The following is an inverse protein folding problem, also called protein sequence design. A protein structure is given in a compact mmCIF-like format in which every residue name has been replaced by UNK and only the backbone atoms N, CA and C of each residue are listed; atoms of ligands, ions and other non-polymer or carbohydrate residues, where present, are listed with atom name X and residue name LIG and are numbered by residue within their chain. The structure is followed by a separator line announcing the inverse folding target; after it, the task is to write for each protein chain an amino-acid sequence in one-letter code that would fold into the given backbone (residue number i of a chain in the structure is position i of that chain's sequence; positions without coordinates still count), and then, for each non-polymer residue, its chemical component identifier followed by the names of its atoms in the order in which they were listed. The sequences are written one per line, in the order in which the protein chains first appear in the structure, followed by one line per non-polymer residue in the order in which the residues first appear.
data_IF_645164204631
#
_entry.id   IF_645164204631
#
_cell.length_a   1.000
_cell.length_b   1.000
_cell.length_c   1.000
_cell.angle_alpha   90.00
_cell.angle_beta   90.00
_cell.angle_gamma   90.00
#
_symmetry.space_group_name_H-M   'P 1'
#
loop_
_entity.id
_entity.type
_entity.pdbx_description
1 polymer ?
#
# COMPACT_ATOMS: atom_id res chain seq x y z
N UNK A 1 19.34 -21.93 4.68
CA UNK A 1 18.37 -21.40 4.88
C UNK A 1 17.82 -20.14 4.67
N UNK A 2 18.75 -19.22 3.88
CA UNK A 2 17.93 -18.06 3.55
C UNK A 2 16.71 -18.67 2.01
N UNK A 3 17.01 -19.56 1.41
CA UNK A 3 16.15 -20.27 0.71
C UNK A 3 15.04 -20.68 1.33
N UNK A 4 15.12 -20.86 2.54
CA UNK A 4 14.14 -21.43 3.03
C UNK A 4 12.92 -20.08 3.77
N UNK A 5 13.83 -19.60 4.16
CA UNK A 5 12.88 -18.34 4.14
C UNK A 5 12.14 -16.99 3.03
N UNK A 6 12.95 -16.94 2.19
CA UNK A 6 12.31 -16.82 0.95
C UNK A 6 10.94 -17.07 0.45
N UNK A 7 10.97 -18.60 0.69
CA UNK A 7 9.94 -19.54 -0.03
C UNK A 7 9.04 -19.24 1.21
N UNK A 8 8.67 -19.00 2.59
CA UNK A 8 7.81 -18.76 3.46
C UNK A 8 7.56 -17.38 2.83
N UNK A 9 8.11 -16.45 3.10
CA UNK A 9 7.83 -15.10 2.39
C UNK A 9 6.99 -15.00 1.58
N UNK A 10 7.23 -15.60 0.40
CA UNK A 10 6.31 -15.77 -1.27
C UNK A 10 5.29 -16.46 -0.47
N UNK A 11 5.31 -17.69 0.11
CA UNK A 11 3.61 -18.35 0.37
C UNK A 11 3.31 -17.42 1.40
N UNK A 12 3.26 -16.31 2.25
CA UNK A 12 2.27 -15.47 2.90
C UNK A 12 1.82 -14.62 2.16
N UNK A 13 2.97 -13.84 1.52
CA UNK A 13 2.50 -12.89 0.07
C UNK A 13 1.33 -13.41 -0.76
N UNK A 14 1.50 -14.79 -1.14
CA UNK A 14 0.66 -15.32 -2.10
C UNK A 14 -0.63 -15.42 -1.22
N UNK A 15 -0.85 -16.27 -0.29
CA UNK A 15 -1.89 -16.27 0.83
C UNK A 15 -2.30 -14.95 1.35
N UNK A 16 -1.90 -14.06 1.08
CA UNK A 16 -2.55 -13.13 1.81
C UNK A 16 -3.26 -12.29 -0.16
N UNK A 17 -2.51 -12.56 -1.10
CA UNK A 17 -2.80 -12.02 -2.08
C UNK A 17 -4.45 -12.58 -2.26
N UNK A 18 -4.18 -13.77 -2.02
CA UNK A 18 -5.44 -14.42 -2.60
C UNK A 18 -6.38 -14.44 -1.31
N UNK A 19 -6.34 -14.13 -0.75
CA UNK A 19 -7.24 -13.94 0.63
C UNK A 19 -8.15 -12.25 0.54
N UNK A 20 -7.09 -11.62 -0.14
CA UNK A 20 -7.76 -10.16 -0.82
C UNK A 20 -8.61 -9.87 -1.96
N UNK A 21 -7.69 -10.91 -3.20
CA UNK A 21 -8.44 -11.01 -3.94
C UNK A 21 -10.21 -11.58 -3.82
N UNK A 22 -10.06 -12.30 -2.79
CA UNK A 22 -11.72 -12.70 -2.26
C UNK A 22 -12.21 -11.84 -1.54
N UNK A 23 -11.58 -10.78 -0.67
CA UNK A 23 -12.03 -9.68 -0.02
C UNK A 23 -12.89 -9.04 -0.99
N UNK A 24 -12.05 -7.98 -2.27
CA UNK A 24 -12.52 -7.45 -2.68
C UNK A 24 -14.36 -7.63 -3.45
N UNK A 25 -14.11 -9.01 -3.73
CA UNK A 25 -15.39 -9.51 -3.66
C UNK A 25 -16.58 -9.61 -2.67
N UNK A 26 -16.17 -9.89 -1.70
CA UNK A 26 -16.84 -9.65 -0.66
C UNK A 26 -17.29 -7.88 -0.07
N UNK A 27 -16.09 -6.95 -0.14
CA UNK A 27 -16.45 -5.81 -0.26
C UNK A 27 -17.43 -5.07 -0.86
N UNK A 28 -17.32 -5.64 -2.24
CA UNK A 28 -18.62 -5.09 -3.09
C UNK A 28 -20.02 -5.47 -3.15
N UNK A 29 -19.63 -6.72 -2.53
CA UNK A 29 -21.34 -7.45 -2.31
C UNK A 29 -21.76 -6.87 -0.84
N UNK A 30 -20.80 -6.29 0.06
CA UNK A 30 -20.80 -5.78 1.55
C UNK A 30 -21.36 -3.79 1.72
N UNK A 31 -20.86 -3.57 0.72
CA UNK A 31 -21.69 -2.09 0.69
C UNK A 31 -22.98 -1.67 0.57
N UNK A 32 -23.96 -3.15 -0.27
CA UNK A 32 -25.32 -3.03 -0.76
C UNK A 32 -25.98 -3.63 0.53
N UNK A 33 -25.47 -4.42 1.42
CA UNK A 33 -25.80 -5.18 2.88
C UNK A 33 -25.90 -4.31 3.96
N UNK A 34 -25.25 -3.49 3.71
CA UNK A 34 -25.14 -1.97 5.12
C UNK A 34 -24.06 -2.92 5.99
N UNK A 35 -23.19 -3.77 5.45
CA UNK A 35 -21.88 -4.57 6.13
C UNK A 35 -21.09 -3.69 6.87
N UNK A 36 -20.68 -2.48 6.65
CA UNK A 36 -20.12 -1.20 6.96
C UNK A 36 -20.23 -1.14 7.95
N UNK A 37 -20.98 -1.48 9.08
CA UNK A 37 -21.63 -1.42 10.38
C UNK A 37 -20.60 -2.70 11.07
N UNK A 38 -20.08 -3.11 10.88
CA UNK A 38 -19.30 -4.73 11.70
C UNK A 38 -17.79 -4.45 11.59
N UNK A 39 -17.06 -5.00 12.37
CA UNK A 39 -15.65 -4.56 12.04
C UNK A 39 -15.29 -5.69 11.27
N UNK A 40 -15.71 -6.51 11.19
CA UNK A 40 -14.86 -7.12 10.58
C UNK A 40 -14.97 -6.51 8.55
N UNK A 41 -15.93 -5.91 8.32
CA UNK A 41 -15.71 -4.95 7.03
C UNK A 41 -14.62 -4.27 6.96
N UNK A 42 -14.32 -3.25 7.70
CA UNK A 42 -13.27 -2.45 8.63
C UNK A 42 -11.53 -3.08 8.61
N UNK A 43 -11.79 -4.14 8.77
CA UNK A 43 -10.42 -5.01 8.73
C UNK A 43 -10.11 -5.35 7.30
N UNK A 44 -11.11 -5.75 6.52
CA UNK A 44 -10.87 -6.35 5.13
C UNK A 44 -10.65 -4.94 4.29
N UNK A 45 -11.22 -3.38 4.47
CA UNK A 45 -10.52 -2.73 3.74
C UNK A 45 -9.23 -2.25 4.16
N UNK A 46 -9.24 -2.47 5.25
CA UNK A 46 -7.75 -2.32 5.67
C UNK A 46 -6.52 -3.02 5.07
N UNK A 47 -7.06 -4.26 4.95
CA UNK A 47 -6.04 -5.49 4.39
C UNK A 47 -6.19 -5.10 2.87
N UNK A 48 -6.79 -4.70 2.19
CA UNK A 48 -7.30 -4.61 0.69
C UNK A 48 -6.33 -2.93 0.38
N UNK A 49 -6.37 -2.58 1.08
CA UNK A 49 -5.37 -1.26 1.24
C UNK A 49 -4.30 -1.09 1.42
N UNK A 50 -3.95 -1.93 2.07
CA UNK A 50 -2.18 -2.19 2.82
C UNK A 50 -2.02 -3.33 1.51
N UNK A 51 -2.54 -4.07 1.06
CA UNK A 51 -1.56 -4.71 -0.24
C UNK A 51 -2.11 -3.60 -1.66
N UNK A 52 -2.68 -2.89 -1.82
CA UNK A 52 -2.71 -2.08 -2.86
C UNK A 52 -1.81 -0.89 -2.55
N UNK A 53 -1.67 -0.44 -1.80
CA UNK A 53 -0.77 0.77 -1.60
C UNK A 53 0.83 -0.21 -1.44
N UNK A 54 0.77 -1.59 -1.02
CA UNK A 54 2.51 -2.36 -0.97
C UNK A 54 3.07 -2.34 -2.82
N UNK A 55 1.85 -2.67 -3.22
CA UNK A 55 2.13 -3.28 -4.64
C UNK A 55 2.21 -1.98 -5.67
N UNK A 56 1.36 -0.83 -5.77
CA UNK A 56 1.30 0.69 -5.66
C UNK A 56 2.94 0.93 -5.40
N UNK A 57 3.37 1.10 -4.17
CA UNK A 57 4.68 1.53 -4.03
C UNK A 57 6.18 0.04 -4.88
N UNK A 58 5.47 -0.99 -4.57
CA UNK A 58 6.56 -1.77 -5.20
C UNK A 58 6.70 -1.36 -7.18
N UNK A 59 5.52 -1.26 -7.78
CA UNK A 59 5.49 -0.97 -9.03
C UNK A 59 6.13 0.60 -9.32
N UNK A 60 6.43 1.61 -7.85
CA UNK A 60 7.29 2.38 -8.38
C UNK A 60 8.52 2.41 -8.41
N UNK A 61 8.67 1.82 -6.91
CA UNK A 61 10.52 1.40 -7.11
C UNK A 61 11.07 0.03 -7.68
N UNK A 62 10.25 -0.37 -8.63
CA UNK A 62 10.87 -0.86 -9.73
C UNK A 62 10.69 -0.43 -10.71
N UNK A 63 10.28 1.15 -10.92
CA UNK A 63 9.93 1.41 -12.21
C UNK A 63 11.36 1.72 -13.21
N UNK A 64 12.60 1.83 -12.22
CA UNK A 64 13.86 1.57 -13.35
C UNK A 64 14.61 0.11 -13.53
N UNK A 65 13.65 -0.67 -13.10
CA UNK A 65 14.07 -1.87 -13.53
C UNK A 65 15.53 -2.16 -13.12
N UNK A 66 15.97 -3.46 -13.91
CA UNK A 66 17.64 -4.09 -13.31
C UNK A 66 18.27 -2.86 -13.46
N UNK A 67 18.28 -2.22 -14.94
CA UNK A 67 19.31 -0.91 -15.30
C UNK A 67 18.37 0.05 -16.05
N UNK A 68 18.91 1.32 -14.86
CA UNK A 68 18.01 2.54 -15.28
C UNK A 68 17.82 2.74 -16.68
N UNK A 69 19.22 3.07 -17.24
CA UNK A 69 19.67 3.52 -18.52
C UNK A 69 18.97 2.61 -19.54
N UNK A 70 18.47 1.46 -19.75
CA UNK A 70 18.20 0.37 -20.22
C UNK A 70 16.39 0.93 -20.31
N UNK A 71 15.70 0.93 -19.18
CA UNK A 71 14.48 1.38 -19.04
C UNK A 71 14.46 2.65 -19.72
N UNK A 72 15.39 3.84 -19.58
CA UNK A 72 15.11 5.56 -20.32
C UNK A 72 15.19 5.10 -21.62
N UNK A 73 16.28 4.20 -22.46
CA UNK A 73 16.56 3.85 -23.66
C UNK A 73 15.31 3.27 -24.23
N UNK A 74 15.08 2.21 -23.97
CA UNK A 74 14.69 1.24 -24.99
C UNK A 74 13.07 0.99 -25.06
N UNK A 75 12.48 1.48 -23.07
CA UNK A 75 11.55 1.16 -22.84
C UNK A 75 10.80 2.70 -23.24
N UNK A 76 11.01 3.74 -22.75
CA UNK A 76 10.64 5.16 -22.54
C UNK A 76 11.53 6.22 -24.01
N UNK A 77 11.90 5.22 -24.70
CA UNK A 77 12.54 6.01 -25.80
C UNK A 77 13.56 7.48 -25.57
N UNK A 78 13.90 7.88 -24.48
CA UNK A 78 14.43 9.17 -23.44
C UNK A 78 16.12 9.20 -23.47
N UNK A 79 16.35 10.08 -23.51
CA UNK A 79 17.76 10.08 -23.12
C UNK A 79 18.02 9.99 -21.83
N UNK A 80 18.97 8.95 -21.46
CA UNK A 80 20.03 8.68 -20.05
C UNK A 80 20.72 10.12 -19.57
N UNK A 81 20.67 11.22 -18.87
CA UNK A 81 21.09 12.00 -17.97
C UNK A 81 21.89 11.92 -16.99
N UNK A 82 23.37 10.79 -17.16
CA UNK A 82 24.20 10.38 -16.03
C UNK A 82 24.80 11.33 -15.15
N UNK A 83 24.70 12.52 -15.23
CA UNK A 83 25.37 13.89 -14.78
C UNK A 83 24.04 14.15 -13.74
N UNK A 84 23.47 14.26 -14.53
CA UNK A 84 22.00 14.69 -13.61
C UNK A 84 21.15 13.73 -12.88
N UNK A 85 21.21 12.33 -12.92
CA UNK A 85 21.09 10.85 -12.61
C UNK A 85 21.79 11.05 -10.74
N UNK A 86 23.43 10.69 -11.07
CA UNK A 86 24.48 11.31 -9.95
C UNK A 86 24.33 12.37 -9.07
N UNK A 87 23.83 13.87 -9.45
CA UNK A 87 23.44 14.90 -8.65
C UNK A 87 22.51 14.57 -8.06
N UNK A 88 21.25 13.93 -8.30
CA UNK A 88 19.86 13.19 -7.74
C UNK A 88 19.87 11.58 -6.95
N UNK A 89 21.07 11.31 -7.04
CA UNK A 89 20.75 10.11 -6.57
C UNK A 89 20.43 9.99 -5.15
N UNK A 90 20.47 10.99 -4.56
CA UNK A 90 20.44 11.09 -2.54
C UNK A 90 18.37 10.70 -2.83
N UNK A 91 18.05 11.79 -3.91
CA UNK A 91 16.53 11.98 -3.91
C UNK A 91 15.57 10.34 -5.00
N UNK A 92 16.56 9.91 -5.32
CA UNK A 92 15.98 8.42 -5.59
C UNK A 92 15.90 7.40 -5.04
N UNK A 93 16.45 8.13 -3.76
CA UNK A 93 16.77 6.76 -2.37
C UNK A 93 15.82 7.15 -1.63
N UNK A 94 15.27 7.97 -1.94
CA UNK A 94 13.93 8.21 -1.00
C UNK A 94 12.94 7.10 -0.92
N UNK A 95 12.33 6.73 0.19
CA UNK A 95 11.13 5.45 0.35
C UNK A 95 9.94 6.28 -0.09
N UNK A 96 9.75 7.91 0.16
CA UNK A 96 8.72 8.22 -0.72
C UNK A 96 8.81 10.11 -0.46
N UNK A 97 8.38 10.61 -1.31
CA UNK A 97 7.72 10.77 -2.98
C UNK A 97 8.57 9.50 -3.77
N UNK A 98 7.91 8.39 -4.68
CA UNK A 98 9.02 7.49 -5.49
C UNK A 98 9.44 8.44 -6.69
N UNK A 99 10.58 8.31 -7.22
CA UNK A 99 11.27 9.26 -8.22
C UNK A 99 11.99 8.48 -8.81
N UNK A 100 12.15 8.13 -10.06
CA UNK A 100 13.50 7.36 -10.71
C UNK A 100 13.30 7.85 -12.22
N UNK A 101 14.09 9.14 -12.48
CA UNK A 101 14.43 10.04 -13.23
C UNK A 101 14.99 9.82 -14.71
N UNK A 102 14.97 9.55 -16.11
CA UNK A 102 15.99 9.85 -16.68
C UNK A 102 17.05 11.25 -17.13
N UNK A 103 16.18 12.03 -17.00
CA UNK A 103 16.39 13.28 -17.11
C UNK A 103 15.23 14.70 -16.38
N UNK A 104 15.81 15.59 -16.46
CA UNK A 104 15.42 16.35 -15.72
C UNK A 104 13.55 16.57 -15.91
N UNK A 105 13.05 16.08 -16.80
CA UNK A 105 12.04 16.31 -17.42
C UNK A 105 10.64 14.67 -17.56
N UNK A 106 11.80 13.75 -17.74
CA UNK A 106 10.83 12.95 -17.74
C UNK A 106 11.10 11.48 -16.28
N UNK A 107 10.48 11.32 -15.32
CA UNK A 107 10.30 9.65 -14.48
C UNK A 107 9.41 8.85 -15.11
N UNK A 108 10.64 7.58 -14.48
CA UNK A 108 9.85 6.35 -14.76
C UNK A 108 9.07 5.87 -13.84
N UNK A 109 8.99 6.69 -12.97
CA UNK A 109 7.26 6.21 -12.03
C UNK A 109 6.19 6.71 -12.60
N UNK A 110 5.85 6.21 -13.52
CA UNK A 110 3.96 6.65 -13.62
C UNK A 110 3.45 7.40 -12.44
N UNK A 111 2.73 8.70 -12.75
CA UNK A 111 2.22 10.06 -12.10
C UNK A 111 1.02 9.69 -11.25
N UNK A 112 0.94 8.17 -11.57
CA UNK A 112 -0.22 8.05 -10.13
C UNK A 112 0.07 6.94 -9.51
N UNK A 113 1.19 6.59 -9.22
CA UNK A 113 2.11 5.78 -8.49
C UNK A 113 2.15 6.64 -7.06
N UNK A 114 2.31 7.63 -6.98
CA UNK A 114 2.41 8.81 -5.22
C UNK A 114 1.18 9.33 -4.82
N UNK A 115 0.52 9.68 -5.80
CA UNK A 115 -0.93 9.27 -5.60
C UNK A 115 -1.78 8.21 -4.72
N UNK A 116 -1.54 6.64 -5.49
CA UNK A 116 -2.36 5.32 -4.98
C UNK A 116 -1.65 5.18 -3.66
N UNK A 117 -0.55 5.67 -3.45
CA UNK A 117 0.43 4.80 -2.43
C UNK A 117 -0.36 5.76 -1.17
N UNK A 118 -0.45 6.93 -1.30
CA UNK A 118 -1.09 8.57 -0.44
C UNK A 118 -2.72 7.69 -0.12
N UNK A 119 -3.73 7.33 -0.81
CA UNK A 119 -4.94 7.44 -0.74
C UNK A 119 -4.99 5.71 -0.10
N UNK A 120 -4.17 4.95 -0.30
CA UNK A 120 -3.98 3.70 0.29
C UNK A 120 -3.78 3.62 1.50
N UNK A 121 -2.75 4.42 2.03
CA UNK A 121 -2.22 4.86 3.32
C UNK A 121 -3.66 5.60 4.48
N UNK A 122 -4.28 6.60 3.42
CA UNK A 122 -5.00 7.34 4.34
C UNK A 122 -6.28 6.48 4.67
N UNK A 123 -6.85 5.36 3.20
CA UNK A 123 -8.11 4.59 3.88
C UNK A 123 -7.72 3.79 4.86
N UNK A 124 -6.04 2.77 4.77
CA UNK A 124 -5.77 1.64 5.85
C UNK A 124 -6.33 2.70 7.39
N UNK A 125 -4.96 3.80 7.44
CA UNK A 125 -5.31 4.59 8.58
C UNK A 125 -7.04 4.62 9.18
N UNK A 126 -7.35 5.00 8.74
CA UNK A 126 -9.43 5.48 8.78
C UNK A 126 -9.86 4.21 8.96
N UNK A 127 -9.54 3.23 8.58
CA UNK A 127 -9.81 2.07 8.95
C UNK A 127 -9.19 1.36 10.25
N UNK A 128 -8.28 1.41 10.87
CA UNK A 128 -7.35 1.32 11.59
C UNK A 128 -7.82 1.73 13.11
N UNK A 129 -8.14 2.99 12.48
CA UNK A 129 -9.09 4.16 13.32
C UNK A 129 -10.52 3.88 14.21
N UNK A 130 -11.39 3.35 13.00
CA UNK A 130 -12.59 2.64 13.27
C UNK A 130 -12.69 1.25 13.90
N UNK A 131 -11.34 0.57 13.40
CA UNK A 131 -11.26 -1.25 14.29
C UNK A 131 -10.77 -0.25 15.84
N UNK A 132 -10.16 -0.04 16.11
CA UNK A 132 -9.37 0.81 17.54
C UNK A 132 -11.29 1.05 18.41
N UNK A 133 -11.98 2.01 17.85
CA UNK A 133 -12.94 2.17 18.07
C UNK A 133 -13.89 1.71 18.84
N UNK A 134 -13.64 0.32 17.45
CA UNK A 134 -14.58 -0.61 18.13
C UNK A 134 -14.20 -1.73 19.26
N UNK A 135 -12.66 -1.68 19.20
CA UNK A 135 -12.01 -2.01 20.44
C UNK A 135 -11.92 -1.79 21.76
N UNK A 136 -11.98 -0.48 21.79
CA UNK A 136 -12.00 0.58 23.19
C UNK A 136 -13.36 1.13 23.31
N UNK A 137 -14.32 1.04 22.57
CA UNK A 137 -15.89 1.21 22.89
C UNK A 137 -16.68 0.34 24.24
N UNK A 138 -16.21 -0.65 24.27
CA UNK A 138 -16.81 -1.41 25.33
C UNK A 138 -16.19 -1.53 26.51
N UNK A 139 -15.17 -1.28 26.76
CA UNK A 139 -13.92 -1.19 27.73
C UNK A 139 -14.69 0.13 28.17
N UNK A 140 -14.27 1.11 27.90
CA UNK A 140 -14.96 2.56 28.33
C UNK A 140 -16.39 2.69 28.59
N UNK A 141 -17.43 1.59 28.51
CA UNK A 141 -18.77 1.39 28.88
C UNK A 141 -18.41 0.57 30.05
N UNK A 142 -17.50 1.83 31.10
CA UNK A 142 -17.90 1.38 32.84
C UNK A 142 -19.44 1.11 33.07
N UNK A 143 -19.26 0.23 33.88
CA UNK A 143 -20.75 0.14 34.44
C UNK A 143 -21.37 1.31 35.43
N UNK A 144 -21.78 1.72 35.05
CA UNK A 144 -22.60 2.86 36.05
C UNK A 144 -23.09 1.94 37.29
N UNK A 145 -22.52 1.74 37.93
CA UNK A 145 -23.36 1.10 39.36
C UNK A 145 -24.78 1.35 39.69
N UNK A 146 -25.85 0.54 39.69
CA UNK A 146 -26.98 0.04 39.85
C UNK A 146 -26.62 0.38 41.38
N UNK A 147 -26.85 2.15 41.76
CA UNK A 147 -27.01 2.36 42.99
C UNK A 147 -28.60 2.29 43.41
N UNK A 148 -28.93 0.89 43.53
CA UNK A 148 -30.32 0.74 44.27
C UNK A 148 -30.25 1.39 45.07
N UNK A 149 -31.52 1.90 45.56
CA UNK A 149 -32.54 2.03 46.83
C UNK A 149 -32.07 2.35 47.71
#
# INVERSE_FOLDING_TARGET
MKQAGAIAVAVILLVWLVWNLWNLLRIAGGLRTGSWRRPMWWARVCSVSLLAGLASWLRGAFSGGLDIREACQFVHHEHYDAAYWQAHAREFRKLFPLHSKCNAHVDLVPAWVNPAVVSCAAVSLAAAAVLLWFAVAPLTRVPRGRNGA
#
